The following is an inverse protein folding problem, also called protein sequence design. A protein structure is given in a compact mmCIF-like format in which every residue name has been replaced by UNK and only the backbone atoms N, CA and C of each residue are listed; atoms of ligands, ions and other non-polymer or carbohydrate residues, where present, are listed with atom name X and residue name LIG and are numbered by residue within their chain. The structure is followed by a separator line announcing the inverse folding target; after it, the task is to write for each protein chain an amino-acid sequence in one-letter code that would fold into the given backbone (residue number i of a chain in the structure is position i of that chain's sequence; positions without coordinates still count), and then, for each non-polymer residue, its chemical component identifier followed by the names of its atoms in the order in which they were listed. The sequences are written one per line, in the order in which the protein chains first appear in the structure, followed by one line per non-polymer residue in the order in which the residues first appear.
data_IF_284563675270
#
_entry.id   IF_284563675270
#
_cell.length_a   1.000
_cell.length_b   1.000
_cell.length_c   1.000
_cell.angle_alpha   90.00
_cell.angle_beta   90.00
_cell.angle_gamma   90.00
#
_symmetry.space_group_name_H-M   'P 1'
#
loop_
_entity.id
_entity.type
_entity.pdbx_description
1 polymer ?
#
# COMPACT_ATOMS: atom_id res chain seq x y z
N UNK A 1 13.37 -29.29 16.37
CA UNK A 1 12.82 -29.10 14.91
C UNK A 1 11.96 -28.37 15.11
N UNK A 2 11.15 -27.45 16.23
CA UNK A 2 10.15 -26.08 16.12
C UNK A 2 10.98 -24.52 15.37
N UNK A 3 11.88 -24.79 15.83
CA UNK A 3 12.63 -23.33 15.56
C UNK A 3 12.29 -23.11 13.92
N UNK A 4 12.79 -23.84 12.75
CA UNK A 4 12.63 -23.43 11.56
C UNK A 4 10.85 -23.44 11.01
N UNK A 5 10.42 -24.14 11.98
CA UNK A 5 8.84 -23.67 11.46
C UNK A 5 7.94 -22.28 11.38
N UNK A 6 8.93 -21.80 13.09
CA UNK A 6 8.57 -20.36 13.65
C UNK A 6 8.98 -19.40 12.65
N UNK A 7 10.42 -19.51 12.16
CA UNK A 7 11.11 -18.83 10.97
C UNK A 7 10.73 -18.36 9.82
N UNK A 8 9.81 -19.63 9.03
CA UNK A 8 9.22 -19.65 8.00
C UNK A 8 7.83 -18.61 8.06
N UNK A 9 7.13 -18.83 9.30
CA UNK A 9 6.13 -18.42 9.32
C UNK A 9 5.94 -16.59 9.52
N UNK A 10 6.90 -16.61 10.57
CA UNK A 10 7.53 -15.28 10.53
C UNK A 10 7.56 -14.08 9.33
N UNK A 11 8.46 -15.13 8.60
CA UNK A 11 9.07 -14.40 7.54
C UNK A 11 7.35 -14.05 6.30
N UNK A 12 6.65 -15.50 5.97
CA UNK A 12 5.51 -15.07 5.56
C UNK A 12 4.49 -14.17 6.03
N UNK A 13 4.40 -13.92 7.54
CA UNK A 13 3.24 -12.75 8.14
C UNK A 13 4.46 -11.79 7.60
N UNK A 14 5.45 -11.42 7.80
CA UNK A 14 6.35 -9.90 7.43
C UNK A 14 5.56 -9.27 6.04
N UNK A 15 6.30 -10.49 5.24
CA UNK A 15 5.67 -10.08 3.76
C UNK A 15 4.15 -9.81 3.61
N UNK A 16 3.30 -10.76 4.46
CA UNK A 16 1.92 -10.27 4.09
C UNK A 16 1.49 -8.91 4.67
N UNK A 17 2.09 -8.22 5.76
CA UNK A 17 2.48 -7.19 5.95
C UNK A 17 2.58 -5.97 5.09
N UNK A 18 3.88 -6.21 3.82
CA UNK A 18 4.22 -5.46 3.32
C UNK A 18 2.60 -5.12 1.94
N UNK A 19 2.40 -6.68 1.69
CA UNK A 19 0.92 -7.07 0.32
C UNK A 19 -0.10 -5.38 1.27
N UNK A 20 -0.69 -6.20 2.92
CA UNK A 20 -1.90 -4.92 3.59
C UNK A 20 -1.49 -3.26 3.53
N UNK A 21 -0.18 -3.52 3.73
CA UNK A 21 0.30 -1.68 4.05
C UNK A 21 0.04 -1.21 2.93
N UNK A 22 0.33 -1.56 1.45
CA UNK A 22 0.49 -1.61 0.29
C UNK A 22 -0.96 -1.31 0.17
N UNK A 23 -2.02 -2.08 0.22
CA UNK A 23 -3.64 -1.81 -0.28
C UNK A 23 -4.00 -0.75 0.35
N UNK A 24 -3.91 -0.69 2.16
CA UNK A 24 -4.12 0.30 2.65
C UNK A 24 -3.98 1.76 1.87
N UNK A 25 -2.50 1.80 1.65
CA UNK A 25 -1.88 3.24 1.07
C UNK A 25 -2.96 3.26 -0.06
N UNK A 26 -2.96 2.90 -1.35
CA UNK A 26 -4.03 2.40 -2.12
C UNK A 26 -5.30 3.12 -2.02
N UNK A 27 -6.25 2.48 -1.30
CA UNK A 27 -7.45 2.41 -0.82
C UNK A 27 -7.53 4.33 -0.34
N UNK A 28 -6.49 4.54 0.31
CA UNK A 28 -6.27 5.64 1.28
C UNK A 28 -6.46 6.88 0.24
N UNK A 29 -5.10 6.39 -1.17
CA UNK A 29 -5.15 7.34 -2.50
C UNK A 29 -5.76 7.57 -2.88
N UNK A 30 -7.49 6.53 -3.34
CA UNK A 30 -8.50 6.24 -4.13
C UNK A 30 -9.15 7.06 -3.01
N UNK A 31 -8.99 6.86 -2.36
CA UNK A 31 -10.67 7.95 -0.66
C UNK A 31 -10.10 9.22 -1.23
N UNK A 32 -8.57 10.15 -1.36
CA UNK A 32 -8.65 11.11 -1.41
C UNK A 32 -8.57 11.66 -2.92
N UNK A 33 -8.90 10.79 -4.22
CA UNK A 33 -8.47 10.88 -5.37
C UNK A 33 -10.32 10.97 -5.42
N UNK A 34 -11.15 10.52 -4.67
CA UNK A 34 -12.30 10.18 -4.96
C UNK A 34 -13.30 11.12 -4.13
N UNK A 35 -13.52 11.39 -2.97
CA UNK A 35 -13.55 12.57 -2.36
C UNK A 35 -13.36 14.08 -3.04
N UNK A 36 -12.41 14.17 -3.67
CA UNK A 36 -12.24 15.69 -4.45
C UNK A 36 -13.41 15.43 -5.29
N UNK A 37 -13.48 13.77 -6.08
CA UNK A 37 -14.34 14.10 -7.47
C UNK A 37 -15.96 15.40 -7.41
N UNK A 38 -16.28 15.23 -5.88
CA UNK A 38 -17.19 15.81 -5.57
C UNK A 38 -17.12 16.71 -4.37
N UNK A 39 -16.00 17.35 -4.06
CA UNK A 39 -15.80 18.57 -3.29
C UNK A 39 -15.36 19.71 -4.14
N UNK A 40 -15.44 21.19 -3.46
CA UNK A 40 -15.22 22.30 -3.74
C UNK A 40 -13.47 22.80 -4.07
N UNK A 41 -13.32 22.86 -5.65
CA UNK A 41 -11.79 22.84 -6.57
C UNK A 41 -11.34 24.28 -5.33
N UNK A 42 -10.24 24.13 -4.53
CA UNK A 42 -9.00 25.45 -3.84
C UNK A 42 -7.84 24.34 -3.96
N UNK A 43 -7.16 25.75 -3.78
CA UNK A 43 -5.48 25.64 -4.36
C UNK A 43 -4.85 24.68 -3.10
N UNK A 44 -5.31 24.47 -2.07
CA UNK A 44 -5.22 23.36 -1.37
C UNK A 44 -5.73 21.96 -1.86
N UNK A 45 -6.56 21.76 -2.90
CA UNK A 45 -6.94 20.49 -3.28
C UNK A 45 -5.89 20.16 -4.68
N UNK A 46 -5.08 21.07 -5.50
CA UNK A 46 -4.13 20.70 -6.12
C UNK A 46 -3.13 19.91 -5.35
N UNK A 47 -2.29 20.74 -4.16
CA UNK A 47 -1.21 20.04 -3.32
C UNK A 47 -1.20 18.67 -3.13
N UNK A 48 -2.63 18.21 -2.81
CA UNK A 48 -3.36 17.03 -2.28
C UNK A 48 -3.84 15.93 -2.96
N UNK A 49 -3.67 17.10 -4.41
CA UNK A 49 -3.93 15.74 -5.79
C UNK A 49 -2.32 14.99 -5.42
N UNK A 50 -1.33 15.73 -6.24
CA UNK A 50 -0.16 15.32 -6.02
C UNK A 50 0.20 13.86 -4.88
N UNK A 51 -0.61 13.86 -3.66
CA UNK A 51 -0.36 13.36 -2.47
C UNK A 51 -1.39 12.12 -2.64
N UNK A 52 -1.98 12.30 -3.38
CA UNK A 52 -2.96 10.95 -3.58
C UNK A 52 -2.30 10.00 -4.56
N UNK A 53 -1.71 11.06 -5.95
CA UNK A 53 -1.00 10.14 -6.53
C UNK A 53 0.38 9.73 -6.18
N UNK A 54 1.01 10.43 -5.23
CA UNK A 54 1.93 9.66 -4.74
C UNK A 54 1.79 8.35 -3.73
N UNK A 55 1.14 8.52 -3.04
CA UNK A 55 0.59 7.09 -2.00
C UNK A 55 0.01 6.24 -3.11
N UNK A 56 -1.19 6.55 -3.99
CA UNK A 56 -1.01 5.24 -5.10
C UNK A 56 0.01 4.70 -5.50
N UNK A 57 0.93 5.25 -5.57
CA UNK A 57 1.93 4.93 -6.63
C UNK A 57 3.00 3.92 -5.73
N UNK A 58 3.25 4.59 -4.30
CA UNK A 58 3.31 3.79 -3.47
C UNK A 58 3.25 2.53 -2.78
N UNK A 59 1.82 2.82 -2.49
CA UNK A 59 1.03 1.51 -2.64
C UNK A 59 0.81 0.12 -3.21
N UNK A 60 1.04 1.01 -4.93
CA UNK A 60 1.46 -0.22 -5.80
C UNK A 60 2.42 -1.17 -5.68
N UNK A 61 3.81 -0.27 -5.62
CA UNK A 61 5.28 -0.49 -5.13
C UNK A 61 5.20 -1.47 -3.75
N UNK A 62 4.25 -1.47 -2.37
CA UNK A 62 4.62 -2.37 -1.37
C UNK A 62 4.20 -3.61 -2.36
N UNK A 63 2.72 -3.37 -2.44
CA UNK A 63 1.64 -4.68 -3.05
C UNK A 63 2.60 -5.70 -3.94
N UNK A 64 3.39 -4.75 -4.80
CA UNK A 64 4.23 -5.35 -5.76
C UNK A 64 5.45 -6.24 -5.29
N UNK A 65 6.11 -5.81 -4.08
CA UNK A 65 7.34 -6.01 -3.33
C UNK A 65 6.89 -7.25 -2.62
N UNK A 66 5.41 -6.89 -1.50
CA UNK A 66 5.10 -7.92 -1.02
C UNK A 66 4.41 -9.35 -1.47
N UNK A 67 4.31 -9.17 -2.66
CA UNK A 67 3.61 -10.07 -3.56
C UNK A 67 5.02 -10.98 -4.24
N UNK A 68 5.61 -10.43 -4.70
CA UNK A 68 7.12 -10.95 -5.34
C UNK A 68 7.93 -11.72 -4.05
N UNK A 69 7.97 -11.64 -2.71
CA UNK A 69 8.40 -11.88 -1.96
C UNK A 69 7.48 -13.31 -1.47
N UNK A 70 6.22 -13.18 -1.15
CA UNK A 70 5.10 -14.29 -1.25
C UNK A 70 5.74 -15.64 -2.49
N UNK A 71 5.79 -14.89 -3.52
CA UNK A 71 6.06 -15.89 -4.64
C UNK A 71 7.65 -16.19 -4.52
N UNK A 72 8.48 -16.50 -3.57
CA UNK A 72 9.54 -16.29 -3.37
C UNK A 72 11.27 -15.73 -4.20
N UNK A 73 10.18 -14.33 -4.93
CA UNK A 73 11.54 -13.96 -5.50
C UNK A 73 12.18 -13.14 -4.47
#
# INVERSE_FOLDING_TARGET
MSDRREDGTMTIFADLVFVVFGVVLFVFAEDMLFARRFGPITDGARSSETGGYAFRFLGVVFIAVGVAKLLGF
#
